data_IF_135355633553
#
_entry.id   IF_135355633553
#
_cell.length_a   1.000
_cell.length_b   1.000
_cell.length_c   1.000
_cell.angle_alpha   90.00
_cell.angle_beta   90.00
_cell.angle_gamma   90.00
#
_symmetry.space_group_name_H-M   'P 1'
#
loop_
_entity.id
_entity.type
_entity.pdbx_description
1 polymer ?
#
# COMPACT_ATOMS: atom_id res chain seq x y z
N UNK A 1 5.17 -6.63 -8.18
CA UNK A 1 4.34 -5.61 -7.96
C UNK A 1 3.63 -5.38 -6.45
N UNK A 2 3.23 -4.35 -6.05
CA UNK A 2 2.60 -4.05 -4.67
C UNK A 2 1.87 -2.62 -4.84
N UNK A 3 0.79 -2.38 -4.77
CA UNK A 3 -0.40 -1.54 -4.83
C UNK A 3 -1.36 -1.62 -3.36
N UNK A 4 -1.06 -0.02 -3.04
CA UNK A 4 -2.01 -0.03 -1.55
C UNK A 4 -3.50 0.67 -1.62
N UNK A 5 -3.92 -0.12 -2.89
CA UNK A 5 -5.30 0.33 -3.50
C UNK A 5 -5.91 1.50 -4.46
N UNK A 6 -6.94 1.87 -4.13
CA UNK A 6 -6.96 2.57 -5.18
C UNK A 6 -6.89 2.70 -6.16
N UNK A 7 -7.17 1.72 -7.19
CA UNK A 7 -6.88 1.22 -8.65
C UNK A 7 -7.68 1.98 -9.48
N UNK A 8 -8.75 1.83 -8.99
CA UNK A 8 -10.08 1.95 -9.93
C UNK A 8 -10.52 3.29 -8.79
N UNK A 9 -11.71 3.88 -9.98
CA UNK A 9 -11.82 5.20 -9.53
C UNK A 9 -13.50 4.95 -9.03
N UNK A 10 -14.26 3.68 -9.01
CA UNK A 10 -15.36 3.12 -8.39
C UNK A 10 -15.33 1.83 -8.66
N UNK A 11 -15.49 1.26 -7.71
CA UNK A 11 -15.61 -0.63 -7.96
C UNK A 11 -17.25 -1.52 -8.82
N UNK A 12 -17.73 -0.18 -9.11
CA UNK A 12 -18.17 -0.21 -10.52
C UNK A 12 -19.68 -1.66 -10.52
N UNK A 13 -19.68 -1.27 -9.15
CA UNK A 13 -20.91 -2.48 -8.59
C UNK A 13 -20.93 -3.90 -9.11
N UNK A 14 -19.79 -4.11 -8.94
CA UNK A 14 -19.58 -5.38 -8.93
C UNK A 14 -19.03 -6.24 -9.94
N UNK A 15 -18.81 -5.09 -10.86
CA UNK A 15 -18.81 -6.00 -12.74
C UNK A 15 -17.31 -6.36 -12.58
N UNK A 16 -17.19 -7.72 -13.49
CA UNK A 16 -15.97 -8.39 -13.49
C UNK A 16 -14.89 -7.49 -14.44
N UNK A 17 -13.87 -8.30 -14.93
CA UNK A 17 -12.98 -7.69 -15.85
C UNK A 17 -13.24 -7.62 -16.97
N UNK A 18 -14.26 -8.54 -17.47
CA UNK A 18 -15.01 -8.47 -18.76
C UNK A 18 -16.08 -7.45 -19.04
N UNK A 19 -16.68 -6.91 -17.94
CA UNK A 19 -17.88 -6.38 -17.94
C UNK A 19 -17.14 -4.69 -17.76
N UNK A 20 -16.61 -4.32 -17.06
CA UNK A 20 -15.99 -3.25 -16.31
C UNK A 20 -14.68 -2.58 -17.44
N UNK A 21 -15.14 -1.20 -17.36
CA UNK A 21 -14.39 -0.36 -18.85
C UNK A 21 -13.17 -0.22 -17.96
N UNK A 22 -13.18 0.27 -16.75
CA UNK A 22 -12.10 0.67 -15.55
C UNK A 22 -10.86 -0.73 -15.36
N UNK A 23 -11.52 -1.93 -14.77
CA UNK A 23 -11.13 -3.52 -14.70
C UNK A 23 -10.51 -3.88 -16.04
N UNK A 24 -10.91 -3.66 -17.43
CA UNK A 24 -10.34 -4.15 -18.30
C UNK A 24 -9.59 -2.96 -18.77
N UNK A 25 -9.15 -1.61 -18.69
CA UNK A 25 -8.12 -0.57 -18.63
C UNK A 25 -7.31 -1.08 -18.10
N UNK A 26 -7.56 -1.51 -16.08
CA UNK A 26 -6.15 -1.74 -15.45
C UNK A 26 -5.66 -3.71 -16.17
N UNK A 27 -6.29 -4.58 -16.69
CA UNK A 27 -6.08 -5.45 -17.46
C UNK A 27 -5.03 -5.70 -18.41
N UNK A 28 -5.49 -4.40 -19.04
CA UNK A 28 -4.54 -3.96 -20.33
C UNK A 28 -3.37 -3.49 -19.78
N UNK A 29 -3.39 -2.46 -19.22
CA UNK A 29 -2.01 -1.54 -18.94
C UNK A 29 -0.95 -1.97 -17.94
N UNK A 30 -1.67 -3.08 -17.39
CA UNK A 30 -0.93 -3.49 -15.99
C UNK A 30 -0.83 -5.07 -15.93
N UNK A 31 -1.90 -5.65 -15.74
CA UNK A 31 -2.11 -7.21 -15.53
C UNK A 31 -1.42 -7.60 -16.61
N UNK A 32 -1.74 -7.50 -17.86
CA UNK A 32 -0.97 -8.00 -19.65
C UNK A 32 0.75 -7.85 -19.55
N UNK A 33 1.06 -6.56 -19.17
CA UNK A 33 2.28 -6.05 -19.20
C UNK A 33 3.19 -6.75 -18.00
N UNK A 34 2.67 -7.72 -16.69
CA UNK A 34 3.58 -8.44 -16.23
C UNK A 34 3.96 -9.33 -16.40
N UNK A 35 5.05 -9.71 -16.21
CA UNK A 35 5.43 -11.49 -16.61
C UNK A 35 4.83 -12.46 -16.09
N UNK A 36 4.86 -13.38 -16.33
CA UNK A 36 3.97 -14.88 -15.41
C UNK A 36 4.89 -15.13 -14.39
N UNK A 37 4.46 -14.94 -13.18
CA UNK A 37 5.56 -15.95 -12.08
C UNK A 37 6.01 -16.47 -12.64
N UNK A 38 7.72 -16.25 -11.99
CA UNK A 38 8.66 -17.35 -12.20
C UNK A 38 8.76 -18.88 -11.34
N UNK A 39 9.03 -19.09 -11.40
CA UNK A 39 9.58 -20.70 -10.91
C UNK A 39 9.62 -20.55 -9.05
N UNK A 40 10.81 -19.87 -8.73
CA UNK A 40 10.64 -19.47 -7.48
C UNK A 40 8.79 -18.95 -6.67
N UNK A 41 8.62 -18.37 -7.07
CA UNK A 41 7.00 -17.31 -7.01
C UNK A 41 6.10 -18.88 -6.77
N UNK A 42 6.31 -19.38 -8.03
CA UNK A 42 5.04 -20.78 -7.99
C UNK A 42 5.53 -21.96 -6.91
N UNK A 43 6.97 -22.13 -6.46
CA UNK A 43 7.17 -22.54 -4.95
C UNK A 43 6.97 -22.40 -4.58
N UNK A 44 6.96 -21.17 -4.26
CA UNK A 44 6.22 -20.79 -2.65
C UNK A 44 4.99 -19.74 -2.55
N UNK A 45 4.01 -20.91 -3.88
CA UNK A 45 2.27 -20.89 -3.77
C UNK A 45 1.70 -19.66 -4.34
N UNK A 46 2.94 -18.77 -4.70
CA UNK A 46 2.93 -17.36 -5.42
C UNK A 46 2.09 -17.36 -6.72
N UNK A 47 1.11 -17.33 -7.35
CA UNK A 47 0.44 -17.30 -8.76
C UNK A 47 0.50 -16.06 -9.73
N UNK A 48 0.46 -14.89 -8.99
CA UNK A 48 0.57 -13.70 -9.36
C UNK A 48 1.39 -12.92 -9.29
N UNK A 49 1.50 -11.74 -9.66
CA UNK A 49 2.51 -10.74 -9.79
C UNK A 49 2.43 -9.51 -9.25
N UNK A 50 1.15 -9.03 -9.22
CA UNK A 50 0.57 -8.24 -8.56
C UNK A 50 -0.24 -8.57 -7.02
N UNK A 51 0.31 -8.08 -6.19
CA UNK A 51 -0.55 -8.05 -4.62
C UNK A 51 -0.88 -6.42 -4.57
N UNK A 52 -2.08 -6.99 -4.27
CA UNK A 52 -2.94 -5.29 -3.92
C UNK A 52 -3.88 -5.26 -2.58
N UNK A 53 -3.40 -4.40 -1.67
CA UNK A 53 -4.12 -3.93 -0.93
C UNK A 53 -5.44 -3.65 -1.28
N UNK A 54 -6.83 -3.18 -0.33
CA UNK A 54 -7.46 -3.21 -0.59
C UNK A 54 -8.03 -1.62 -0.39
N UNK A 55 -8.07 -0.29 -1.48
CA UNK A 55 -8.44 0.64 -0.53
C UNK A 55 -9.91 1.07 -0.56
N UNK A 56 -10.77 2.16 -0.56
CA UNK A 56 -11.87 2.77 -0.45
C UNK A 56 -12.80 3.24 -2.03
N UNK A 57 -11.97 2.80 -3.06
CA UNK A 57 -12.22 3.02 -4.48
C UNK A 57 -12.65 1.39 -4.64
N UNK A 58 -12.21 0.33 -4.37
CA UNK A 58 -12.24 -0.66 -4.74
C UNK A 58 -13.40 -1.53 -4.50
N UNK A 59 -14.05 -1.06 -2.88
CA UNK A 59 -14.89 -1.48 -2.21
C UNK A 59 -16.45 -0.48 -2.29
N UNK A 60 -16.12 0.40 -3.21
CA UNK A 60 -17.10 1.71 -3.90
C UNK A 60 -18.06 1.57 -4.57
N UNK A 61 -19.47 0.94 -4.77
CA UNK A 61 -20.20 0.31 -5.78
C UNK A 61 -19.99 -1.26 -5.69
N UNK A 62 -18.84 -1.60 -4.97
CA UNK A 62 -18.34 -3.29 -4.83
C UNK A 62 -18.43 -3.98 -3.13
N UNK A 63 -19.01 -3.59 -2.69
CA UNK A 63 -18.63 -4.39 -1.37
C UNK A 63 -18.15 -5.80 -1.55
N UNK A 64 -18.98 -6.78 -2.55
CA UNK A 64 -17.84 -7.70 -2.47
C UNK A 64 -16.97 -8.06 -3.11
N UNK A 65 -16.26 -6.74 -3.89
CA UNK A 65 -14.94 -6.95 -4.55
C UNK A 65 -14.89 -7.94 -5.81
N UNK A 66 -16.10 -8.09 -6.20
CA UNK A 66 -15.80 -8.89 -7.73
C UNK A 66 -15.02 -8.24 -8.84
N UNK A 67 -15.30 -7.11 -8.52
CA UNK A 67 -13.91 -6.51 -9.84
C UNK A 67 -12.66 -6.26 -9.43
N UNK A 68 -12.25 -6.81 -8.05
CA UNK A 68 -10.57 -6.79 -7.76
C UNK A 68 -10.68 -9.04 -7.89
N UNK A 69 -11.40 -9.35 -7.49
CA UNK A 69 -11.70 -11.16 -7.74
C UNK A 69 -11.54 -11.69 -9.39
N UNK A 70 -11.91 -11.00 -9.60
CA UNK A 70 -11.98 -10.89 -11.07
C UNK A 70 -10.57 -10.53 -11.50
N UNK A 71 -10.00 -9.54 -11.31
CA UNK A 71 -9.05 -9.02 -11.77
C UNK A 71 -7.60 -9.71 -11.58
N UNK A 72 -7.36 -10.30 -9.75
CA UNK A 72 -6.65 -11.18 -9.12
C UNK A 72 -7.09 -12.19 -8.90
N UNK A 73 -7.54 -13.09 -9.56
CA UNK A 73 -7.91 -14.24 -8.87
C UNK A 73 -7.05 -15.61 -7.37
N UNK A 74 -5.96 -15.30 -8.03
CA UNK A 74 -5.11 -15.60 -7.00
C UNK A 74 -5.40 -15.02 -5.54
N UNK A 75 -5.97 -14.21 -5.33
CA UNK A 75 -5.89 -13.40 -3.94
C UNK A 75 -6.82 -14.54 -2.99
N UNK A 76 -7.37 -15.18 -3.84
CA UNK A 76 -8.67 -15.71 -3.05
C UNK A 76 -8.04 -17.14 -2.57
N UNK A 77 -6.89 -17.47 -2.68
CA UNK A 77 -5.86 -18.63 -2.60
C UNK A 77 -4.87 -17.99 -1.61
N UNK A 78 -4.90 -17.03 -1.22
CA UNK A 78 -4.29 -16.25 -0.31
C UNK A 78 -5.28 -15.71 1.09
N UNK A 79 -6.69 -16.26 0.74
CA UNK A 79 -7.90 -16.05 1.75
C UNK A 79 -8.48 -14.75 1.93
N UNK A 80 -8.20 -14.31 0.46
CA UNK A 80 -9.09 -12.70 0.32
C UNK A 80 -10.85 -13.16 -0.12
N UNK A 81 -11.80 -13.08 0.42
CA UNK A 81 -13.00 -12.81 0.01
C UNK A 81 -13.80 -11.54 0.56
N UNK A 82 -14.80 -11.38 0.09
CA UNK A 82 -15.38 -10.46 0.65
C UNK A 82 -15.44 -10.14 1.90
N UNK A 83 -15.85 -10.96 3.00
CA UNK A 83 -15.66 -11.11 4.06
C UNK A 83 -14.29 -10.98 4.81
N UNK A 84 -13.35 -10.89 4.13
CA UNK A 84 -11.94 -11.27 4.56
C UNK A 84 -10.87 -10.32 3.47
N UNK A 85 -10.64 -9.05 3.51
CA UNK A 85 -9.84 -8.13 2.72
C UNK A 85 -8.49 -8.17 3.02
N UNK A 86 -7.60 -9.26 4.34
CA UNK A 86 -6.66 -9.21 4.64
C UNK A 86 -5.82 -10.41 4.48
N UNK A 87 -4.89 -10.07 4.17
CA UNK A 87 -3.54 -11.70 4.04
C UNK A 87 -2.26 -11.17 3.97
N UNK A 88 -1.42 -12.78 4.44
CA UNK A 88 -0.37 -12.65 4.24
C UNK A 88 0.66 -13.46 3.23
N UNK A 89 1.99 -13.20 3.15
CA UNK A 89 2.69 -14.31 2.24
C UNK A 89 4.19 -14.12 2.35
N UNK A 90 4.86 -15.11 2.56
CA UNK A 90 6.39 -14.85 2.37
C UNK A 90 7.27 -15.04 1.38
N UNK A 91 7.62 -14.28 1.07
CA UNK A 91 8.57 -14.83 -0.29
C UNK A 91 10.35 -14.40 0.06
N UNK A 92 11.12 -14.98 -0.23
CA UNK A 92 12.67 -15.09 -0.36
C UNK A 92 13.17 -13.85 0.87
N UNK A 93 12.30 -14.18 2.34
CA UNK A 93 12.66 -13.77 3.59
C UNK A 93 12.08 -13.04 3.76
N UNK A 94 11.47 -12.26 3.07
CA UNK A 94 10.60 -10.90 3.90
C UNK A 94 8.97 -11.68 4.09
N UNK A 95 8.86 -11.12 4.91
CA UNK A 95 6.87 -10.93 5.06
C UNK A 95 6.30 -9.85 4.52
N UNK A 96 5.03 -10.54 3.79
CA UNK A 96 4.40 -9.24 3.18
C UNK A 96 3.46 -9.30 3.59
N UNK A 97 2.46 -8.29 5.00
CA UNK A 97 1.24 -8.61 5.34
C UNK A 97 0.04 -7.00 4.32
N UNK A 98 -0.66 -7.48 4.27
CA UNK A 98 -1.71 -6.70 3.44
C UNK A 98 -3.27 -6.29 4.19
N UNK A 99 -3.27 -5.23 4.46
CA UNK A 99 -4.36 -5.13 5.51
C UNK A 99 -5.78 -4.35 4.96
N UNK A 100 -6.52 -3.84 6.00
CA UNK A 100 -7.76 -3.35 5.41
C UNK A 100 -7.75 -1.82 6.08
N UNK A 101 -8.04 -0.36 5.59
CA UNK A 101 -8.12 0.14 6.71
C UNK A 101 -8.71 1.32 6.67
N UNK A 102 -10.28 1.11 5.95
CA UNK A 102 -11.48 1.67 5.19
C UNK A 102 -12.11 2.18 6.34
N UNK A 103 -11.93 1.66 7.76
CA UNK A 103 -13.08 2.17 8.65
C UNK A 103 -13.45 3.83 8.91
N UNK A 104 -12.03 4.43 8.37
CA UNK A 104 -11.68 5.89 8.24
C UNK A 104 -12.40 6.36 6.91
N UNK A 105 -13.05 5.35 5.87
CA UNK A 105 -13.35 6.14 4.86
C UNK A 105 -14.93 6.91 5.31
N UNK A 106 -14.98 8.33 5.48
CA UNK A 106 -15.99 9.08 5.98
C UNK A 106 -17.20 8.80 4.67
N UNK A 107 -17.34 8.82 3.95
CA UNK A 107 -18.00 8.49 2.81
C UNK A 107 -19.47 6.92 2.76
N UNK A 108 -18.27 5.97 3.71
CA UNK A 108 -19.58 4.86 3.61
C UNK A 108 -19.26 4.27 4.52
N UNK A 109 -19.06 4.55 5.66
CA UNK A 109 -19.10 4.07 7.01
C UNK A 109 -19.64 2.59 7.28
N UNK A 110 -20.92 2.48 6.89
CA UNK A 110 -21.96 1.48 6.69
C UNK A 110 -21.32 0.17 5.96
N UNK A 111 -20.89 0.51 4.78
CA UNK A 111 -20.09 -0.77 4.41
C UNK A 111 -19.49 -1.15 4.57
N UNK A 112 -18.67 -0.81 5.76
CA UNK A 112 -17.39 -1.28 6.61
C UNK A 112 -17.54 -2.00 7.94
N UNK A 113 -18.81 -1.71 8.73
CA UNK A 113 -19.28 -2.67 9.80
C UNK A 113 -19.75 -4.07 9.62
N UNK A 114 -20.09 -4.47 8.16
CA UNK A 114 -20.62 -5.73 8.12
C UNK A 114 -19.69 -6.70 8.86
N UNK A 115 -19.66 -8.35 8.13
CA UNK A 115 -18.76 -9.29 8.84
C UNK A 115 -17.65 -9.51 8.46
N UNK A 116 -17.14 -8.14 8.43
CA UNK A 116 -15.10 -7.93 8.22
C UNK A 116 -14.77 -7.78 9.37
N UNK A 117 -13.60 -8.50 9.27
CA UNK A 117 -12.92 -8.18 10.39
C UNK A 117 -12.60 -6.63 10.75
N UNK A 118 -13.45 -6.13 12.28
CA UNK A 118 -12.82 -4.94 12.85
C UNK A 118 -11.43 -4.19 12.67
N UNK A 119 -11.43 -3.22 12.91
CA UNK A 119 -9.73 -2.56 12.88
C UNK A 119 -9.09 -3.70 13.59
N UNK A 120 -9.55 -3.09 14.95
CA UNK A 120 -8.81 -3.80 16.01
C UNK A 120 -8.37 -5.49 15.71
N UNK A 121 -9.18 -6.01 15.33
CA UNK A 121 -9.31 -7.16 15.21
C UNK A 121 -8.09 -8.05 13.86
N UNK A 122 -7.78 -6.68 13.22
CA UNK A 122 -7.09 -7.15 11.81
C UNK A 122 -5.40 -6.31 12.87
N UNK A 123 -5.67 -5.53 14.02
CA UNK A 123 -4.39 -5.09 14.47
C UNK A 123 -3.77 -6.40 14.96
N UNK A 124 -4.69 -7.07 15.95
CA UNK A 124 -4.31 -8.56 16.64
C UNK A 124 -3.57 -9.51 15.38
N UNK A 125 -3.98 -9.67 14.67
CA UNK A 125 -3.61 -10.05 13.18
C UNK A 125 -2.16 -10.08 12.44
N UNK A 126 -2.42 -8.38 12.67
CA UNK A 126 -1.01 -8.20 12.10
C UNK A 126 -0.03 -8.37 12.98
N UNK A 127 -0.44 -8.56 14.60
CA UNK A 127 0.19 -8.43 15.37
C UNK A 127 1.14 -9.85 15.69
N UNK A 128 -0.02 -10.72 15.25
CA UNK A 128 0.17 -12.45 14.99
C UNK A 128 1.26 -12.59 14.44
N UNK A 129 0.70 -12.32 13.62
CA UNK A 129 1.85 -12.68 11.90
C UNK A 129 2.81 -11.67 12.24
N UNK A 130 3.39 -10.51 12.58
CA UNK A 130 4.61 -10.02 12.97
C UNK A 130 5.54 -11.31 13.90
N UNK A 131 4.77 -11.63 15.04
CA UNK A 131 5.23 -12.73 15.92
C UNK A 131 5.75 -13.67 15.79
N UNK A 132 5.07 -14.71 14.46
CA UNK A 132 5.15 -15.78 14.02
C UNK A 132 6.32 -15.48 12.82
N UNK A 133 6.71 -14.19 12.32
CA UNK A 133 7.56 -13.57 11.21
C UNK A 133 9.21 -13.58 12.11
N UNK A 134 8.95 -13.54 13.46
CA UNK A 134 9.95 -13.31 14.32
C UNK A 134 10.57 -14.29 14.74
N UNK A 135 9.79 -15.26 14.92
CA UNK A 135 10.19 -16.93 16.06
C UNK A 135 10.45 -17.64 14.31
N UNK A 136 9.97 -17.59 13.32
CA UNK A 136 10.71 -17.83 11.93
C UNK A 136 12.08 -17.32 11.65
N UNK A 137 12.58 -16.34 12.33
CA UNK A 137 13.99 -15.69 12.09
C UNK A 137 13.49 -14.74 10.82
N UNK A 138 12.52 -14.50 9.90
CA UNK A 138 12.23 -13.39 9.02
C UNK A 138 13.06 -11.86 9.32
N UNK A 139 13.85 -11.15 8.46
CA UNK A 139 14.33 -10.39 9.02
C UNK A 139 13.69 -8.97 8.53
N UNK A 140 12.45 -9.14 7.51
CA UNK A 140 11.94 -8.20 7.10
C UNK A 140 10.47 -8.24 7.01
N UNK A 141 9.79 -6.92 6.94
CA UNK A 141 8.46 -6.95 7.15
C UNK A 141 7.86 -5.54 6.23
N UNK A 142 7.57 -5.74 5.62
CA UNK A 142 6.22 -5.23 4.58
C UNK A 142 5.00 -5.09 4.05
N UNK A 143 4.51 -3.90 5.23
CA UNK A 143 2.87 -3.74 5.56
C UNK A 143 3.00 -2.78 4.66
N UNK A 144 1.64 -3.47 4.16
CA UNK A 144 0.58 -2.06 3.22
C UNK A 144 -0.98 -2.19 3.62
N UNK A 145 -1.29 -1.12 3.83
CA UNK A 145 -2.43 -0.62 3.94
C UNK A 145 -2.60 0.31 3.33
N UNK A 146 -4.58 0.68 3.12
CA UNK A 146 -4.78 1.79 2.61
C UNK A 146 -4.31 3.22 2.72
N UNK A 147 -5.10 3.61 3.95
CA UNK A 147 -4.78 4.99 4.75
C UNK A 147 -3.87 4.68 5.25
N UNK A 148 -3.29 6.12 5.28
CA UNK A 148 -1.82 6.64 5.86
C UNK A 148 -1.47 6.47 7.18
N UNK A 149 -0.68 6.07 7.99
CA UNK A 149 -0.08 6.20 9.68
C UNK A 149 0.50 7.55 9.52
N UNK A 150 0.96 8.08 8.66
CA UNK A 150 2.06 9.66 8.50
C UNK A 150 1.24 10.14 7.52
N UNK A 151 1.01 11.18 7.51
CA UNK A 151 0.72 12.44 6.56
C UNK A 151 0.63 13.58 6.69
N UNK A 152 0.80 14.73 5.77
CA UNK A 152 0.45 15.73 5.84
C UNK A 152 -0.15 16.46 5.11
N UNK A 153 -0.52 15.90 3.91
CA UNK A 153 -1.57 16.23 2.64
C UNK A 153 -3.11 15.76 2.73
N UNK A 154 -3.96 16.29 2.21
CA UNK A 154 -5.46 15.56 2.02
C UNK A 154 -5.98 15.64 3.20
N UNK A 155 -6.59 14.22 3.28
CA UNK A 155 -7.39 14.29 4.38
C UNK A 155 -6.65 13.65 5.51
N UNK A 156 -5.35 13.72 6.11
CA UNK A 156 -4.48 13.65 6.65
C UNK A 156 -4.88 11.89 7.52
N UNK A 157 -3.66 11.90 8.62
CA UNK A 157 -3.41 10.27 9.16
C UNK A 157 -4.39 9.27 9.75
N UNK A 158 -4.53 8.69 10.17
CA UNK A 158 -5.09 7.91 10.57
C UNK A 158 -5.39 8.10 12.37
N UNK A 159 -6.07 8.61 12.84
CA UNK A 159 -6.26 9.13 13.94
C UNK A 159 -5.56 8.22 15.68
N UNK A 160 -5.07 9.08 16.52
CA UNK A 160 -5.20 8.30 17.96
C UNK A 160 -6.40 8.30 18.40
N UNK A 161 -6.69 7.03 18.97
CA UNK A 161 -5.43 5.92 19.29
C UNK A 161 -5.30 4.86 18.36
N UNK A 162 -6.50 5.18 17.26
CA UNK A 162 -5.97 3.61 16.67
C UNK A 162 -4.67 3.56 15.67
N UNK A 163 -4.08 4.83 15.53
CA UNK A 163 -2.70 4.31 14.76
C UNK A 163 -1.95 3.56 14.61
N UNK A 164 -1.57 3.21 14.38
CA UNK A 164 -0.69 1.56 14.37
C UNK A 164 0.72 1.76 15.05
N UNK A 165 1.19 3.26 14.18
CA UNK A 165 2.68 3.22 14.69
C UNK A 165 3.23 2.67 15.85
N UNK A 166 3.06 2.67 17.11
CA UNK A 166 3.60 2.65 18.19
C UNK A 166 3.51 0.82 17.99
N UNK A 167 2.44 0.02 17.94
CA UNK A 167 2.77 -1.52 17.51
C UNK A 167 3.56 -1.67 16.28
N UNK A 168 3.27 -1.47 15.31
CA UNK A 168 4.49 -1.60 14.04
C UNK A 168 5.81 -1.25 14.67
N UNK A 169 6.38 -0.34 15.33
CA UNK A 169 7.66 0.17 15.50
C UNK A 169 8.15 -0.41 16.92
N UNK A 170 7.68 -1.65 17.59
CA UNK A 170 7.95 -2.56 18.54
C UNK A 170 9.10 -3.32 17.95
N UNK A 171 8.52 -3.71 16.75
CA UNK A 171 9.23 -4.95 16.01
C UNK A 171 10.67 -4.12 15.37
N UNK A 172 10.77 -3.41 15.62
CA UNK A 172 11.65 -2.35 14.63
C UNK A 172 13.61 -2.63 14.52
N UNK A 173 13.35 -3.23 16.02
CA UNK A 173 14.53 -3.67 16.85
C UNK A 173 14.67 -4.83 15.89
N UNK A 174 14.00 -5.99 15.64
CA UNK A 174 13.98 -7.23 15.44
C UNK A 174 14.41 -7.48 14.19
N UNK A 175 13.65 -6.33 13.71
CA UNK A 175 13.65 -6.52 11.73
C UNK A 175 13.19 -5.08 11.10
N UNK A 176 13.61 -5.33 9.67
CA UNK A 176 13.58 -3.83 9.05
C UNK A 176 12.16 -4.19 8.59
N UNK A 177 10.95 -2.94 9.31
CA UNK A 177 10.01 -2.43 8.97
C UNK A 177 9.71 -1.58 7.95
N UNK A 178 9.14 -1.83 6.87
CA UNK A 178 8.73 -0.77 5.78
C UNK A 178 7.24 -1.13 5.70
N UNK A 179 6.45 -0.24 6.02
CA UNK A 179 4.82 0.16 5.42
C UNK A 179 4.72 0.94 4.36
N UNK A 180 3.65 0.70 3.47
CA UNK A 180 3.58 1.10 2.31
C UNK A 180 1.84 1.69 2.30
N UNK A 181 1.42 2.99 2.13
CA UNK A 181 0.57 3.49 2.35
C UNK A 181 0.00 4.50 0.96
N UNK A 182 -1.51 4.43 0.79
CA UNK A 182 -1.81 5.21 -0.65
C UNK A 182 -2.87 6.36 0.07
N UNK A 183 -4.48 6.30 -0.91
CA UNK A 183 -5.08 7.15 -0.15
C UNK A 183 -5.00 8.87 -0.46
N UNK A 184 -4.19 9.28 0.04
CA UNK A 184 -3.81 10.69 -0.06
C UNK A 184 -2.90 10.65 -1.65
N UNK A 185 -3.05 11.57 -2.58
CA UNK A 185 -2.92 11.67 -3.65
C UNK A 185 -1.51 12.61 -3.78
N UNK A 186 -0.58 11.97 -2.64
CA UNK A 186 0.70 12.60 -2.76
C UNK A 186 2.06 11.89 -2.35
N UNK A 187 3.43 12.19 -2.07
CA UNK A 187 3.85 11.49 -2.35
C UNK A 187 4.90 11.40 -1.11
N UNK A 188 4.96 11.14 0.19
CA UNK A 188 5.88 11.17 1.63
C UNK A 188 6.45 10.19 1.96
N UNK A 189 7.60 10.35 2.47
CA UNK A 189 8.35 9.23 3.20
C UNK A 189 8.42 10.13 4.42
N UNK A 190 8.48 8.69 5.53
CA UNK A 190 8.65 9.00 6.85
C UNK A 190 9.95 8.01 7.26
N UNK A 191 10.72 8.59 8.35
CA UNK A 191 11.93 7.41 8.95
C UNK A 191 11.37 7.60 10.49
N UNK A 192 10.53 6.94 11.43
CA UNK A 192 9.92 7.24 12.84
C UNK A 192 10.17 6.01 13.18
N UNK A 193 11.46 5.87 14.71
CA UNK A 193 11.54 5.20 15.26
C UNK A 193 11.69 3.61 14.91
N UNK A 194 12.54 3.69 13.88
CA UNK A 194 13.29 2.67 13.14
C UNK A 194 12.20 1.90 11.85
N UNK A 195 11.09 2.71 11.64
CA UNK A 195 10.12 2.25 10.71
C UNK A 195 10.56 3.09 9.61
N UNK A 196 10.12 3.04 8.24
CA UNK A 196 10.02 3.23 6.89
C UNK A 196 8.73 3.08 6.68
N UNK A 197 8.09 4.30 6.51
CA UNK A 197 6.84 4.84 5.82
C UNK A 197 6.97 5.57 4.86
N UNK A 198 6.40 4.56 3.58
CA UNK A 198 5.99 5.33 1.81
C UNK A 198 4.57 5.69 1.87
N UNK A 199 4.33 6.76 1.89
CA UNK A 199 3.13 7.27 1.40
C UNK A 199 3.21 7.13 -0.49
N UNK A 200 2.50 6.33 -1.21
CA UNK A 200 2.27 6.84 -2.68
C UNK A 200 1.72 6.50 -3.33
N UNK A 201 0.90 7.87 -3.10
CA UNK A 201 -0.42 8.26 -3.81
C UNK A 201 -0.19 9.32 -5.38
N UNK A 202 0.74 9.02 -5.94
CA UNK A 202 1.18 9.62 -7.23
C UNK A 202 0.91 9.05 -8.46
N UNK A 203 0.29 7.40 -8.27
CA UNK A 203 -0.07 6.68 -9.35
C UNK A 203 -1.15 7.20 -10.12
N UNK A 204 -1.21 7.96 -10.15
CA UNK A 204 -1.97 8.54 -11.65
C UNK A 204 -3.77 9.10 -11.08
N UNK A 205 -3.56 9.79 -9.92
CA UNK A 205 -4.57 10.81 -9.95
C UNK A 205 -4.53 12.06 -9.24
N UNK A 206 -5.22 13.37 -9.58
CA UNK A 206 -4.79 14.77 -9.20
C UNK A 206 -4.31 14.66 -7.42
N UNK A 207 -3.01 14.97 -7.71
CA UNK A 207 -2.23 15.37 -6.36
C UNK A 207 -3.15 16.52 -5.37
N UNK A 208 -2.58 15.92 -4.22
CA UNK A 208 -3.49 16.95 -2.99
C UNK A 208 -2.35 17.92 -2.73
N UNK A 209 -2.73 19.00 -2.08
CA UNK A 209 -1.80 19.89 -1.28
C UNK A 209 -1.44 19.29 -0.26
N UNK A 210 -0.20 19.99 0.05
CA UNK A 210 -0.11 19.39 1.92
C UNK A 210 -0.24 20.97 2.20
N UNK A 211 -0.89 20.54 3.41
CA UNK A 211 -1.69 21.79 4.25
C UNK A 211 -0.23 22.40 5.39
N UNK A 212 -0.49 23.68 4.90
CA UNK A 212 0.52 24.48 5.98
C UNK A 212 0.29 24.15 7.28
N UNK A 213 0.88 23.76 8.50
CA UNK A 213 0.68 24.05 9.82
C UNK A 213 -0.15 22.52 10.26
N UNK A 214 0.09 21.58 9.13
CA UNK A 214 -0.29 20.01 9.80
C UNK A 214 1.24 19.44 10.27
N UNK A 215 1.64 19.73 11.32
CA UNK A 215 2.67 19.88 11.90
C UNK A 215 2.33 18.51 13.24
N UNK A 216 1.40 17.98 13.29
CA UNK A 216 0.71 17.06 14.39
C UNK A 216 1.64 16.22 14.13
N UNK A 217 2.01 15.64 13.48
CA UNK A 217 3.11 14.33 13.27
C UNK A 217 4.47 14.97 14.05
N UNK A 218 4.89 14.77 15.60
CA UNK A 218 6.41 14.72 15.80
C UNK A 218 6.78 13.94 15.42
N UNK A 219 7.51 13.84 14.05
CA UNK A 219 8.65 12.98 13.82
C UNK A 219 9.93 13.65 14.30
N UNK A 220 10.70 12.34 14.46
CA UNK A 220 11.73 12.71 15.49
C UNK A 220 12.62 12.41 14.35
N UNK A 221 12.84 12.42 13.44
CA UNK A 221 13.85 12.19 12.78
C UNK A 221 14.10 12.73 11.66
N UNK A 222 15.50 13.92 11.39
CA UNK A 222 15.81 14.35 10.05
C UNK A 222 15.30 14.19 8.55
N UNK A 223 14.18 14.35 8.77
CA UNK A 223 13.46 14.13 7.54
C UNK A 223 13.81 15.34 6.41
N UNK A 224 13.94 14.66 5.42
CA UNK A 224 13.20 14.99 4.36
C UNK A 224 12.12 14.97 3.85
N UNK A 225 11.54 16.72 4.43
CA UNK A 225 10.23 16.60 4.70
C UNK A 225 9.03 15.73 3.49
N UNK A 226 9.35 16.22 2.17
CA UNK A 226 8.79 16.40 1.24
C UNK A 226 10.06 16.20 -0.22
N UNK A 227 9.65 15.27 -1.07
CA UNK A 227 10.96 14.70 -2.01
C UNK A 227 10.15 15.62 -3.27
N UNK A 228 8.94 15.55 -3.05
CA UNK A 228 8.13 16.71 -3.85
C UNK A 228 7.56 17.63 -3.77
N UNK A 229 8.38 19.01 -2.54
CA UNK A 229 7.42 20.14 -1.86
C UNK A 229 8.63 21.06 -2.00
N UNK A 230 9.80 20.61 -2.24
CA UNK A 230 10.49 22.17 -2.53
C UNK A 230 9.81 23.15 -3.83
N UNK A 231 8.60 23.65 -3.64
CA UNK A 231 7.53 24.30 -4.22
C UNK A 231 6.49 23.16 -5.15
N UNK A 232 5.69 24.24 -5.52
CA UNK A 232 4.07 23.21 -5.96
C UNK A 232 4.53 22.06 -6.75
N UNK A 233 3.79 20.71 -6.55
CA UNK A 233 4.26 19.97 -7.57
C UNK A 233 3.97 20.60 -8.91
N UNK A 234 4.30 20.38 -9.92
CA UNK A 234 3.32 19.78 -11.05
C UNK A 234 2.25 18.92 -11.13
N UNK A 235 1.00 19.83 -11.30
CA UNK A 235 -0.19 19.14 -10.73
C UNK A 235 -0.37 17.92 -11.91
N UNK A 236 0.64 17.37 -12.33
CA UNK A 236 0.89 16.39 -13.60
C UNK A 236 2.03 15.60 -13.64
N UNK A 237 2.31 14.76 -12.35
CA UNK A 237 3.43 13.86 -12.05
C UNK A 237 2.81 12.62 -11.54
N UNK A 238 3.31 11.65 -11.88
CA UNK A 238 3.18 10.42 -11.96
C UNK A 238 4.28 9.56 -10.98
N UNK A 239 4.79 8.52 -10.44
CA UNK A 239 5.59 8.04 -9.46
C UNK A 239 5.38 6.32 -9.07
N UNK A 240 6.47 6.02 -9.26
CA UNK A 240 6.53 4.61 -8.46
C UNK A 240 7.89 4.41 -7.76
N UNK A 241 7.78 4.08 -6.64
CA UNK A 241 8.96 2.93 -6.20
C UNK A 241 9.59 1.90 -6.57
N UNK A 242 10.68 1.92 -7.49
CA UNK A 242 11.76 0.48 -6.82
C UNK A 242 12.03 0.13 -5.99
N UNK A 243 11.86 -1.15 -5.37
CA UNK A 243 12.31 -1.75 -4.05
C UNK A 243 12.89 -3.01 -4.50
N UNK A 244 14.59 -2.69 -4.24
CA UNK A 244 15.82 -3.60 -3.88
C UNK A 244 15.99 -4.10 -2.97
N UNK A 245 15.03 -5.71 -2.50
CA UNK A 245 15.34 -6.61 -1.21
C UNK A 245 16.31 -7.03 -1.33
N UNK A 246 17.76 -7.12 -0.93
CA UNK A 246 18.72 -8.29 -0.68
C UNK A 246 18.46 -8.87 0.86
N UNK A 247 18.64 -10.32 1.10
CA UNK A 247 18.25 -10.93 1.98
C UNK A 247 19.21 -10.54 3.50
N UNK A 248 20.47 -10.16 3.36
CA UNK A 248 21.47 -9.30 4.25
C UNK A 248 21.90 -8.38 4.29
N UNK A 249 21.33 -7.47 3.38
CA UNK A 249 21.44 -6.03 3.16
C UNK A 249 20.16 -4.66 3.45
N UNK A 250 20.51 -4.13 3.73
CA UNK A 250 19.17 -2.63 4.05
C UNK A 250 18.39 -2.84 2.81
N UNK A 251 17.09 -2.62 2.93
CA UNK A 251 16.44 -2.45 1.72
C UNK A 251 16.61 -1.20 0.82
N UNK A 252 16.92 -1.12 -0.25
CA UNK A 252 16.82 0.41 -0.99
C UNK A 252 15.59 0.54 -1.72
N UNK A 253 15.52 1.80 -1.92
CA UNK A 253 14.20 2.32 -2.51
C UNK A 253 14.80 3.65 -3.54
N UNK A 254 13.73 3.19 -4.78
CA UNK A 254 14.83 4.57 -5.62
C UNK A 254 12.87 5.25 -6.10
N UNK A 255 12.77 6.44 -5.77
CA UNK A 255 11.79 7.02 -6.37
C UNK A 255 12.28 6.84 -7.99
N UNK A 256 10.69 7.00 -9.12
CA UNK A 256 10.98 6.91 -10.35
C UNK A 256 9.65 7.70 -10.49
N UNK A 257 9.97 9.06 -10.98
CA UNK A 257 8.86 10.42 -11.71
C UNK A 257 8.94 10.31 -13.33
N UNK A 258 7.45 10.52 -13.67
CA UNK A 258 7.08 10.44 -14.77
C UNK A 258 6.13 11.54 -15.05
N UNK A 259 6.41 12.24 -16.22
CA UNK A 259 5.38 13.29 -16.73
C UNK A 259 3.91 12.37 -17.40
N UNK A 260 3.11 12.84 -17.30
CA UNK A 260 1.64 12.04 -17.92
C UNK A 260 1.58 11.35 -19.24
N UNK A 261 2.99 12.20 -20.23
CA UNK A 261 3.12 12.01 -21.15
C UNK A 261 4.54 11.54 -21.89
N UNK A 262 5.19 10.77 -20.70
CA UNK A 262 6.42 10.47 -21.25
C UNK A 262 6.61 8.74 -20.51
N UNK A 263 6.91 7.96 -21.75
CA UNK A 263 7.36 6.63 -20.98
C UNK A 263 8.69 6.75 -20.18
N UNK A 264 9.48 7.88 -19.77
CA UNK A 264 10.80 7.59 -19.59
C UNK A 264 10.33 8.57 -18.31
N UNK A 265 11.01 8.24 -17.53
CA UNK A 265 11.31 8.81 -15.82
C UNK A 265 12.50 10.53 -16.29
N UNK A 266 11.58 11.23 -15.62
CA UNK A 266 11.99 12.88 -15.84
C UNK A 266 13.30 12.75 -14.66
N UNK A 267 13.12 12.29 -13.29
CA UNK A 267 14.04 12.37 -12.04
C UNK A 267 14.06 10.92 -11.69
N UNK A 268 15.31 9.94 -10.83
CA UNK A 268 15.19 9.30 -10.36
C UNK A 268 16.05 9.86 -8.54
N UNK A 269 15.68 9.32 -7.59
CA UNK A 269 16.26 9.45 -6.34
C UNK A 269 15.88 8.55 -5.19
N UNK A 270 17.40 8.37 -4.95
CA UNK A 270 17.34 7.34 -3.79
C UNK A 270 16.51 7.84 -2.23
N UNK A 271 15.81 6.47 -1.89
CA UNK A 271 15.28 7.41 -0.51
C UNK A 271 15.98 6.67 0.50
N UNK A 272 15.49 6.97 2.04
CA UNK A 272 16.74 6.94 2.68
C UNK A 272 17.72 6.24 2.93
N UNK A 273 18.55 7.69 2.22
CA UNK A 273 19.75 6.76 2.07
C UNK A 273 20.98 7.48 2.91
#
# INVERSE_FOLDING_TARGET
MISSGDVIWWGNQGLTVSESPYWQRVNDTILKQLPPPDKTMLDAGLEGRWFIGIGNHEVWGDPKIEGVLSAVPYLRKLGVTPENLIYKFDYQGVRFIFLWSGKYDYRSPSLWDGDRPKYAEQMKQMQQWLDEAKANSIKKAFITFHYPVFCRAGLGPIPEPDNPHKLIASYAKDMEVVVFNGHVHTTEMYDVDGVKYLMLGGGGAEQDPILPGRTSIKVTADYPPDLYWKGQPPKEEYNYVLVDVQPDQKTKFTLNRFRPWSAEPFGTEALFS
#
